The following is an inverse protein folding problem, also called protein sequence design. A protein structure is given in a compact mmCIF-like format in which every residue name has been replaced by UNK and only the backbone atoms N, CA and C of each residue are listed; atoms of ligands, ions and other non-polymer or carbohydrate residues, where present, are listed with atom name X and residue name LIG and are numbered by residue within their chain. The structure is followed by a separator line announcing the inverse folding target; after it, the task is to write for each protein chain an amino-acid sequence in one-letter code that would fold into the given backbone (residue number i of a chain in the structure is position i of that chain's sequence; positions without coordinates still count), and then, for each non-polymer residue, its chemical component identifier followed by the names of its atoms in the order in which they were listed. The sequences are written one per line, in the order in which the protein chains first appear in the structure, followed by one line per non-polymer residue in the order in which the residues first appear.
data_IF_046725244949
#
_entry.id   IF_046725244949
#
_cell.length_a   1.000
_cell.length_b   1.000
_cell.length_c   1.000
_cell.angle_alpha   90.00
_cell.angle_beta   90.00
_cell.angle_gamma   90.00
#
_symmetry.space_group_name_H-M   'P 1'
#
loop_
_entity.id
_entity.type
_entity.pdbx_description
1 polymer ?
#
# COMPACT_ATOMS: atom_id res chain seq x y z
N UNK A 1 39.92 -6.10 15.64
CA UNK A 1 39.27 -5.17 14.77
C UNK A 1 37.44 -5.81 14.00
N UNK A 2 37.03 -5.50 14.53
CA UNK A 2 35.70 -5.77 14.14
C UNK A 2 35.38 -4.95 12.97
N UNK A 3 35.02 -6.24 12.16
CA UNK A 3 34.55 -6.17 10.27
C UNK A 3 33.33 -5.99 10.12
N UNK A 4 32.66 -4.68 10.16
CA UNK A 4 32.01 -3.80 10.21
C UNK A 4 30.86 -4.74 8.74
N UNK A 5 29.92 -4.73 8.85
CA UNK A 5 29.18 -5.74 7.53
C UNK A 5 29.47 -4.68 6.59
N UNK A 6 29.63 -5.30 5.31
CA UNK A 6 29.75 -4.27 3.67
C UNK A 6 28.50 -3.98 3.07
N UNK A 7 28.24 -2.60 3.86
CA UNK A 7 26.83 -1.99 3.62
C UNK A 7 26.34 -1.55 2.27
N UNK A 8 25.35 -2.25 1.85
CA UNK A 8 25.00 -1.88 -0.05
C UNK A 8 24.24 0.12 0.16
N UNK A 9 24.79 0.89 -0.54
CA UNK A 9 24.40 2.33 -0.84
C UNK A 9 23.38 2.46 -1.04
N UNK A 10 22.56 3.33 -0.42
CA UNK A 10 21.21 3.88 -0.44
C UNK A 10 21.44 4.80 -1.68
N UNK A 11 20.56 3.92 -2.67
CA UNK A 11 19.83 5.32 -3.93
C UNK A 11 19.77 6.28 -3.14
N UNK A 12 19.97 7.46 -4.14
CA UNK A 12 20.04 8.85 -4.28
C UNK A 12 18.45 9.22 -3.24
N UNK A 13 17.00 8.65 -4.55
CA UNK A 13 16.16 8.53 -3.99
C UNK A 13 15.17 7.84 -3.12
N UNK A 14 16.04 6.88 -2.87
CA UNK A 14 15.60 5.50 -1.84
C UNK A 14 15.68 5.56 -0.32
N UNK A 15 15.04 4.47 0.16
CA UNK A 15 14.51 5.28 1.73
C UNK A 15 15.97 4.42 2.21
N UNK A 16 16.46 4.39 3.81
CA UNK A 16 16.88 3.60 4.23
C UNK A 16 15.83 2.51 5.32
N UNK A 17 15.92 1.37 5.40
CA UNK A 17 14.77 0.28 5.60
C UNK A 17 15.75 0.06 7.14
N UNK A 18 16.81 0.49 7.09
CA UNK A 18 17.92 -0.75 8.39
C UNK A 18 17.19 0.48 9.73
N UNK A 19 17.38 -0.31 11.24
CA UNK A 19 16.92 0.46 12.09
C UNK A 19 16.01 1.10 12.45
N UNK A 20 14.91 0.86 11.57
CA UNK A 20 13.79 1.64 11.43
C UNK A 20 12.94 1.17 12.22
N UNK A 21 12.40 2.31 13.12
CA UNK A 21 10.51 1.74 13.97
C UNK A 21 9.60 2.31 12.77
N UNK A 22 8.86 1.38 12.59
CA UNK A 22 8.02 1.38 11.22
C UNK A 22 6.20 0.94 11.79
N UNK A 23 5.36 1.92 11.35
CA UNK A 23 4.32 1.26 11.00
C UNK A 23 3.56 0.87 9.24
N UNK A 24 3.51 -0.91 10.25
CA UNK A 24 3.10 -1.97 9.10
C UNK A 24 1.63 -1.23 8.34
N UNK A 25 1.23 -1.87 6.98
CA UNK A 25 -0.16 -1.78 6.31
C UNK A 25 -0.93 -2.61 7.01
N UNK A 26 -1.59 -1.73 7.20
CA UNK A 26 -3.52 -2.18 7.95
C UNK A 26 -4.67 -2.15 7.17
N UNK A 27 -5.23 -2.22 6.04
CA UNK A 27 -6.42 -2.07 5.62
C UNK A 27 -7.48 -1.55 6.51
N UNK A 28 -7.91 -0.61 6.29
CA UNK A 28 -8.58 0.68 7.20
C UNK A 28 -7.90 1.61 7.88
N UNK A 29 -7.20 0.82 9.09
CA UNK A 29 -6.61 1.55 9.84
C UNK A 29 -5.33 2.16 9.71
N UNK A 30 -4.44 1.76 8.27
CA UNK A 30 -3.44 2.80 7.91
C UNK A 30 -4.12 3.79 7.52
N UNK A 31 -5.21 4.44 7.69
CA UNK A 31 -5.24 5.86 6.77
C UNK A 31 -4.48 7.31 7.13
N UNK A 32 -4.45 7.90 6.59
CA UNK A 32 -3.73 9.29 7.17
C UNK A 32 -3.76 9.75 8.33
N UNK A 33 -4.93 9.90 9.26
CA UNK A 33 -4.68 10.42 10.56
C UNK A 33 -4.10 9.11 11.24
N UNK A 34 -3.96 8.09 10.72
CA UNK A 34 -2.89 7.30 11.67
C UNK A 34 -1.58 7.18 11.48
N UNK A 35 -1.26 6.84 10.19
CA UNK A 35 -0.02 7.34 9.92
C UNK A 35 0.85 8.53 10.57
N UNK A 36 0.04 9.66 10.03
CA UNK A 36 0.52 10.88 10.59
C UNK A 36 0.33 10.56 12.65
N UNK A 37 -0.07 10.14 13.20
CA UNK A 37 0.05 9.50 14.50
C UNK A 37 0.89 8.94 14.93
N UNK A 38 1.44 7.78 14.08
CA UNK A 38 2.64 7.25 14.17
C UNK A 38 3.56 7.81 14.15
N UNK A 39 3.81 8.55 12.79
CA UNK A 39 5.00 9.61 12.67
C UNK A 39 5.55 10.67 13.92
N UNK A 40 4.19 10.96 14.17
CA UNK A 40 3.93 12.40 16.10
C UNK A 40 4.96 11.30 16.97
N UNK A 41 4.46 10.14 17.27
CA UNK A 41 4.93 9.28 18.35
C UNK A 41 6.41 8.79 18.01
N UNK A 42 7.10 8.49 16.90
CA UNK A 42 8.44 8.21 16.34
C UNK A 42 8.12 7.21 15.52
N UNK A 43 7.26 7.03 14.62
CA UNK A 43 8.04 6.06 13.57
C UNK A 43 8.50 6.49 12.41
N UNK A 44 9.87 5.91 11.71
CA UNK A 44 10.24 6.76 11.34
C UNK A 44 9.67 6.44 9.92
N UNK A 45 9.23 5.59 9.30
CA UNK A 45 8.54 5.19 8.02
C UNK A 45 7.38 4.68 8.40
N UNK A 46 6.44 5.04 7.56
CA UNK A 46 4.74 4.80 7.55
C UNK A 46 4.35 4.21 6.32
N UNK A 47 3.79 2.45 6.49
CA UNK A 47 3.10 2.26 5.45
C UNK A 47 1.72 2.63 5.19
N UNK A 48 1.28 2.65 3.74
CA UNK A 48 -0.03 3.24 3.73
C UNK A 48 -0.87 2.00 3.82
N UNK A 49 -2.75 2.00 3.52
CA UNK A 49 -3.31 0.46 3.35
C UNK A 49 -2.76 -0.40 1.80
N UNK A 50 -2.86 -1.46 2.08
CA UNK A 50 -3.38 -2.36 1.29
C UNK A 50 -3.97 -1.69 -0.08
N UNK A 51 -3.55 -1.36 -0.96
CA UNK A 51 -4.44 -0.71 -2.12
C UNK A 51 -4.48 -1.28 -3.63
N UNK A 52 -5.60 -2.24 -3.79
CA UNK A 52 -5.51 -2.66 -5.16
C UNK A 52 -5.03 -1.84 -6.43
N UNK A 53 -4.03 -2.53 -7.16
CA UNK A 53 -4.07 -1.63 -8.32
C UNK A 53 -4.74 -1.05 -9.32
N UNK A 54 -6.13 -1.60 -9.58
CA UNK A 54 -7.27 -1.34 -10.48
C UNK A 54 -7.88 -0.29 -9.63
N UNK A 55 -7.75 -0.21 -8.62
CA UNK A 55 -8.55 1.34 -8.00
C UNK A 55 -7.52 2.76 -7.87
N UNK A 56 -6.23 2.31 -7.99
CA UNK A 56 -5.32 3.58 -8.35
C UNK A 56 -5.51 3.97 -9.87
N UNK A 57 -5.29 2.41 -10.52
CA UNK A 57 -5.75 3.04 -12.48
C UNK A 57 -6.86 3.31 -12.59
N UNK A 58 -6.74 4.90 -13.46
CA UNK A 58 -8.23 5.81 -13.41
C UNK A 58 -8.46 7.01 -12.22
N UNK A 59 -7.38 6.64 -11.71
CA UNK A 59 -7.48 8.20 -10.62
C UNK A 59 -6.99 8.99 -11.00
N UNK A 60 -7.68 10.47 -10.38
CA UNK A 60 -7.33 11.82 -10.52
C UNK A 60 -6.52 12.24 -9.28
N UNK A 61 -5.03 12.62 -9.44
CA UNK A 61 -4.32 13.10 -8.75
C UNK A 61 -4.65 15.00 -8.47
N UNK A 62 -5.35 15.10 -7.49
CA UNK A 62 -5.60 16.94 -7.31
C UNK A 62 -5.29 16.85 -5.89
N UNK A 63 -4.52 18.09 -5.81
CA UNK A 63 -3.83 19.07 -4.65
C UNK A 63 -5.08 20.00 -3.88
N UNK A 64 -5.53 19.39 -2.67
CA UNK A 64 -6.34 19.68 -1.71
C UNK A 64 -5.88 20.62 -0.88
N UNK A 65 -6.18 22.17 -1.69
CA UNK A 65 -5.71 22.91 -0.85
C UNK A 65 -6.00 23.68 0.42
N UNK A 66 -7.40 23.50 1.07
CA UNK A 66 -7.91 23.29 2.19
C UNK A 66 -7.30 22.49 3.54
N UNK A 67 -6.86 21.56 3.03
CA UNK A 67 -6.50 19.80 4.11
C UNK A 67 -5.10 20.14 3.82
N UNK A 68 -3.94 20.62 2.61
CA UNK A 68 -2.59 20.50 2.10
C UNK A 68 -2.37 19.08 1.86
N UNK A 69 -3.18 18.55 1.59
CA UNK A 69 -3.08 16.55 0.85
C UNK A 69 -3.14 16.98 -0.46
N UNK A 70 -2.95 15.27 -1.00
CA UNK A 70 -2.70 15.20 -2.53
C UNK A 70 -3.73 14.37 -2.44
N UNK A 71 -4.98 14.21 -2.90
CA UNK A 71 -6.06 13.09 -3.27
C UNK A 71 -6.08 12.52 -4.56
N UNK A 72 -5.99 11.02 -4.53
CA UNK A 72 -6.32 10.25 -5.64
C UNK A 72 -7.95 10.00 -5.55
N UNK A 73 -8.71 10.51 -6.68
CA UNK A 73 -10.13 10.08 -6.42
C UNK A 73 -10.36 9.57 -7.73
N UNK A 74 -11.43 8.67 -7.61
CA UNK A 74 -12.33 8.13 -8.39
C UNK A 74 -13.70 8.38 -8.43
N UNK A 75 -14.31 8.58 -9.89
CA UNK A 75 -16.36 8.61 -9.75
C UNK A 75 -15.95 6.94 -9.25
N UNK A 76 -17.21 7.13 -8.38
CA UNK A 76 -17.42 5.51 -7.28
C UNK A 76 -18.57 4.81 -8.67
N UNK A 77 -17.88 3.49 -8.63
CA UNK A 77 -18.95 2.36 -9.95
C UNK A 77 -20.12 2.14 -9.21
N UNK A 78 -19.74 1.17 -8.00
CA UNK A 78 -20.88 0.95 -6.74
C UNK A 78 -21.65 -0.35 -7.73
N UNK A 79 -20.96 -0.99 -8.32
CA UNK A 79 -21.84 -2.12 -8.87
C UNK A 79 -23.10 -1.70 -10.28
N UNK A 80 -22.89 -0.32 -10.83
CA UNK A 80 -23.99 0.37 -11.48
C UNK A 80 -22.97 0.10 -12.86
N UNK A 81 -24.02 -0.46 -13.97
CA UNK A 81 -23.26 -0.55 -15.01
C UNK A 81 -24.21 0.59 -15.62
N UNK A 82 -23.22 1.95 -15.94
CA UNK A 82 -23.14 3.31 -16.34
C UNK A 82 -23.21 4.48 -16.08
N UNK A 83 -23.24 5.46 -16.76
CA UNK A 83 -22.90 6.72 -15.99
C UNK A 83 -24.01 7.53 -15.08
N UNK A 84 -24.16 7.25 -13.86
CA UNK A 84 -25.18 7.72 -13.61
C UNK A 84 -24.66 9.15 -12.95
N UNK A 85 -25.92 10.41 -13.48
CA UNK A 85 -25.54 11.83 -13.31
C UNK A 85 -24.84 12.37 -11.56
N UNK A 86 -25.13 11.23 -10.58
CA UNK A 86 -25.19 11.77 -9.25
C UNK A 86 -23.83 10.97 -8.62
N UNK A 87 -22.95 10.07 -9.50
CA UNK A 87 -21.50 9.74 -9.08
C UNK A 87 -20.64 10.63 -8.24
N UNK A 88 -21.29 9.80 -7.24
CA UNK A 88 -19.45 10.84 -6.28
C UNK A 88 -18.35 10.53 -6.58
N UNK A 89 -17.56 11.29 -6.47
CA UNK A 89 -16.28 10.99 -6.15
C UNK A 89 -15.61 10.27 -4.91
N UNK A 90 -15.31 9.07 -5.18
CA UNK A 90 -14.19 8.63 -4.17
C UNK A 90 -12.97 8.58 -3.66
N UNK A 91 -12.62 8.97 -2.46
CA UNK A 91 -10.78 9.37 -2.56
C UNK A 91 -10.38 7.93 -2.21
N UNK A 92 -10.07 7.27 -3.05
CA UNK A 92 -8.53 5.82 -2.65
C UNK A 92 -7.61 6.36 -2.05
N UNK A 93 -7.24 7.14 -2.30
CA UNK A 93 -5.66 7.52 -1.34
C UNK A 93 -5.79 8.95 -1.07
N UNK A 94 -5.17 9.12 0.00
CA UNK A 94 -4.92 10.29 0.55
C UNK A 94 -3.78 10.41 1.39
N UNK A 95 -2.76 11.31 0.89
CA UNK A 95 -1.51 11.74 1.58
C UNK A 95 -1.23 13.22 2.14
N UNK A 96 -0.14 13.64 3.09
CA UNK A 96 0.00 14.52 3.39
C UNK A 96 1.55 14.79 2.76
N UNK A 97 1.55 15.75 1.84
CA UNK A 97 2.97 15.29 1.12
C UNK A 97 4.66 15.99 2.06
N UNK A 98 4.02 17.28 2.81
CA UNK A 98 5.00 18.24 3.66
C UNK A 98 5.22 16.85 4.85
N UNK A 99 4.23 16.36 5.10
CA UNK A 99 4.53 15.46 7.14
C UNK A 99 4.51 14.17 6.73
N UNK A 100 4.48 13.53 5.37
CA UNK A 100 4.82 11.99 5.46
C UNK A 100 5.17 11.95 4.12
N UNK A 101 5.64 12.63 3.05
CA UNK A 101 5.73 11.75 1.59
C UNK A 101 7.18 11.85 1.56
N UNK A 102 8.03 11.88 2.65
CA UNK A 102 9.52 11.55 2.75
C UNK A 102 9.77 9.92 3.18
N UNK A 103 8.34 9.53 3.82
CA UNK A 103 8.30 8.59 5.02
C UNK A 103 7.78 7.62 4.82
N UNK A 104 6.19 7.61 3.58
CA UNK A 104 5.19 7.58 3.19
C UNK A 104 5.87 6.36 2.58
N UNK A 105 5.74 4.58 2.14
CA UNK A 105 5.96 3.37 1.89
C UNK A 105 4.29 3.42 0.97
N UNK A 106 3.84 3.19 -0.25
CA UNK A 106 2.82 2.88 -0.86
C UNK A 106 2.57 1.26 -0.96
N UNK A 107 1.71 0.53 -0.49
CA UNK A 107 1.75 -1.10 -0.52
C UNK A 107 0.91 -1.09 -1.72
N UNK A 108 1.08 -1.85 -2.61
CA UNK A 108 -0.13 -2.18 -3.20
C UNK A 108 -0.19 -3.82 -3.49
N UNK A 109 -1.37 -4.06 -3.40
CA UNK A 109 -2.16 -5.55 -4.17
C UNK A 109 -2.48 -5.68 -5.82
N UNK A 110 -1.63 -6.14 -6.29
CA UNK A 110 -1.31 -6.53 -7.83
C UNK A 110 -1.03 -8.05 -7.90
N UNK A 111 -1.15 -8.51 -9.00
CA UNK A 111 -0.34 -10.22 -9.65
C UNK A 111 -0.45 -9.58 -11.21
N UNK A 112 0.35 -8.52 -11.42
CA UNK A 112 0.08 -8.26 -13.13
C UNK A 112 1.54 -7.28 -13.13
N UNK A 113 2.77 -7.79 -13.40
CA UNK A 113 3.54 -6.64 -13.71
C UNK A 113 3.10 -4.94 -14.75
N UNK A 114 2.87 -5.50 -15.36
CA UNK A 114 2.37 -4.31 -16.12
C UNK A 114 1.12 -3.31 -15.54
N UNK A 115 0.11 -3.80 -14.66
CA UNK A 115 -0.49 -3.18 -14.17
C UNK A 115 0.36 -2.44 -12.53
N UNK A 116 0.97 -2.97 -11.78
CA UNK A 116 1.81 -3.20 -10.80
C UNK A 116 2.98 -1.54 -11.44
N UNK A 117 3.92 -1.61 -12.56
CA UNK A 117 4.18 -0.58 -13.34
C UNK A 117 3.03 1.21 -13.45
N UNK A 118 1.95 0.70 -13.91
CA UNK A 118 0.89 1.67 -13.86
C UNK A 118 0.65 2.04 -13.15
N UNK A 119 0.02 1.52 -11.90
CA UNK A 119 0.10 2.23 -10.43
C UNK A 119 1.22 3.06 -9.69
N UNK A 120 2.44 1.90 -9.43
CA UNK A 120 3.12 2.80 -9.51
C UNK A 120 3.50 4.48 -10.09
N UNK A 121 3.55 4.51 -11.47
CA UNK A 121 4.34 5.75 -11.49
C UNK A 121 2.86 6.91 -11.42
N UNK A 122 1.73 6.83 -11.46
CA UNK A 122 0.58 7.54 -10.28
C UNK A 122 1.02 7.95 -9.23
N UNK A 123 1.47 7.51 -8.39
CA UNK A 123 1.86 7.95 -7.19
C UNK A 123 3.22 8.25 -6.50
N UNK A 124 4.16 7.36 -7.37
CA UNK A 124 5.88 7.56 -6.94
C UNK A 124 6.17 8.99 -6.54
N UNK A 125 5.90 9.87 -7.24
CA UNK A 125 6.41 11.11 -6.45
C UNK A 125 5.51 11.69 -5.61
N UNK A 126 4.78 11.49 -5.17
CA UNK A 126 4.09 12.16 -3.86
C UNK A 126 4.61 10.71 -2.09
N UNK A 127 5.10 9.67 -2.95
CA UNK A 127 5.77 8.51 -1.91
C UNK A 127 7.16 8.49 -1.31
N UNK A 128 7.68 8.17 -0.38
CA UNK A 128 9.17 7.49 -0.30
C UNK A 128 9.38 6.09 -1.19
N UNK A 129 8.22 4.87 -0.91
CA UNK A 129 8.85 3.88 -1.62
C UNK A 129 7.43 3.18 -2.20
N UNK A 130 7.55 2.19 -3.03
CA UNK A 130 6.52 1.59 -3.36
C UNK A 130 7.04 0.20 -2.71
N UNK A 131 5.97 -1.02 -2.75
CA UNK A 131 5.45 -2.00 -1.83
C UNK A 131 4.52 -2.83 -2.60
N UNK A 132 4.68 -4.22 -2.59
CA UNK A 132 3.88 -5.07 -2.85
C UNK A 132 3.74 -6.12 -2.17
N UNK A 133 1.77 -6.25 -1.76
CA UNK A 133 1.86 -7.21 -1.05
C UNK A 133 1.97 -8.63 -1.39
N UNK A 134 2.44 -9.69 -0.86
CA UNK A 134 2.94 -10.72 -1.42
C UNK A 134 2.01 -11.66 0.50
N UNK A 135 1.63 -11.08 1.10
CA UNK A 135 1.38 -11.71 2.32
C UNK A 135 -0.11 -12.01 2.74
N UNK A 136 -1.24 -11.56 2.55
CA UNK A 136 -2.47 -11.47 2.67
C UNK A 136 -3.19 -12.77 2.41
N UNK A 137 -3.28 -13.42 3.23
CA UNK A 137 -4.21 -14.70 2.76
C UNK A 137 -5.34 -14.66 2.92
N UNK A 138 -6.48 -13.46 2.87
CA UNK A 138 -7.93 -12.97 2.55
C UNK A 138 -8.20 -13.64 1.20
N UNK A 139 -9.21 -13.90 1.00
CA UNK A 139 -9.93 -13.99 -0.23
C UNK A 139 -10.03 -12.79 -1.13
N UNK A 140 -10.32 -11.98 -0.73
CA UNK A 140 -10.22 -10.38 -1.35
C UNK A 140 -8.71 -10.20 -2.10
N UNK A 141 -7.74 -10.79 -1.71
CA UNK A 141 -6.27 -10.59 -2.15
C UNK A 141 -6.12 -11.69 -3.03
N UNK A 142 -6.32 -12.50 -2.49
CA UNK A 142 -5.88 -14.84 -2.89
C UNK A 142 -6.57 -14.63 -4.20
N UNK A 143 -7.89 -14.15 -4.33
CA UNK A 143 -8.79 -14.63 -5.73
C UNK A 143 -8.63 -14.36 -6.49
N UNK A 144 -7.79 -12.84 -6.90
CA UNK A 144 -7.14 -12.37 -7.92
C UNK A 144 -5.51 -12.77 -8.41
N UNK A 145 -5.28 -13.70 -7.68
CA UNK A 145 -3.78 -14.05 -7.35
C UNK A 145 -2.74 -12.81 -7.17
N UNK A 146 -3.36 -12.01 -5.64
CA UNK A 146 -2.50 -11.68 -5.11
C UNK A 146 -2.33 -11.75 -3.86
N UNK A 147 -1.13 -11.12 -3.13
CA UNK A 147 -0.93 -11.67 -1.69
C UNK A 147 -0.58 -13.11 -1.61
N UNK A 148 -0.50 -13.63 -0.84
CA UNK A 148 0.05 -14.76 -0.45
C UNK A 148 0.31 -15.98 -1.56
N UNK A 149 -1.03 -15.57 -2.48
CA UNK A 149 -0.83 -16.30 -3.81
C UNK A 149 0.07 -16.37 -4.20
N UNK A 150 1.21 -14.91 -4.77
CA UNK A 150 2.37 -14.54 -5.51
C UNK A 150 3.26 -15.73 -4.87
N UNK A 151 3.35 -15.90 -3.49
CA UNK A 151 4.19 -16.96 -2.85
C UNK A 151 4.50 -18.10 -3.39
N UNK A 152 3.47 -18.68 -4.37
CA UNK A 152 3.52 -19.83 -5.00
C UNK A 152 4.36 -19.80 -6.50
N UNK A 153 4.36 -17.89 -6.94
CA UNK A 153 4.30 -18.38 -7.89
C UNK A 153 6.08 -16.90 -7.87
N UNK A 154 6.78 -17.17 -7.52
CA UNK A 154 7.69 -16.29 -6.49
C UNK A 154 8.82 -15.64 -8.70
N UNK A 155 8.79 -16.18 -9.48
CA UNK A 155 8.58 -15.54 -10.54
C UNK A 155 7.86 -14.35 -11.15
N UNK A 156 7.31 -14.84 -10.91
CA UNK A 156 5.94 -13.69 -11.14
C UNK A 156 6.28 -12.58 -10.13
N UNK A 157 6.19 -12.64 -8.89
CA UNK A 157 6.39 -11.72 -7.53
C UNK A 157 7.69 -10.83 -7.94
N UNK A 158 8.80 -11.41 -8.31
CA UNK A 158 9.66 -10.33 -8.86
C UNK A 158 9.74 -9.39 -10.26
N UNK A 159 8.92 -10.13 -11.42
CA UNK A 159 8.52 -9.38 -12.30
C UNK A 159 7.73 -8.38 -11.84
N UNK A 160 6.84 -8.16 -11.10
CA UNK A 160 6.12 -7.40 -10.45
C UNK A 160 7.08 -5.94 -9.51
N UNK A 161 8.28 -6.75 -8.92
CA UNK A 161 9.15 -5.82 -7.95
C UNK A 161 9.97 -5.18 -8.94
N UNK A 162 10.70 -5.83 -10.24
CA UNK A 162 11.77 -5.96 -10.97
C UNK A 162 11.31 -5.34 -11.77
N UNK A 163 9.63 -4.41 -12.58
CA UNK A 163 9.50 -4.51 -13.78
C UNK A 163 9.22 -2.42 -13.74
N UNK A 164 10.48 -1.78 -14.55
CA UNK A 164 10.86 -0.40 -14.56
C UNK A 164 9.33 0.51 -14.85
N UNK A 165 9.53 1.16 -13.78
CA UNK A 165 8.17 2.19 -13.92
C UNK A 165 9.16 3.97 -14.28
N UNK A 166 10.26 3.64 -14.49
CA UNK A 166 10.99 5.25 -15.23
C UNK A 166 11.35 5.97 -13.86
N UNK A 167 11.64 7.37 -13.97
CA UNK A 167 12.15 8.24 -13.21
C UNK A 167 11.02 8.92 -12.85
N UNK A 168 9.49 8.61 -12.26
CA UNK A 168 8.54 9.20 -11.86
C UNK A 168 8.51 10.04 -10.92
N UNK A 169 9.77 10.30 -10.49
CA UNK A 169 10.14 11.87 -9.27
C UNK A 169 10.40 13.20 -9.90
N UNK A 170 10.62 13.03 -11.33
CA UNK A 170 11.45 14.05 -11.72
C UNK A 170 10.58 15.49 -12.05
N UNK A 171 8.87 14.77 -12.19
CA UNK A 171 7.67 15.85 -12.52
C UNK A 171 6.87 16.61 -11.43
N UNK A 172 7.51 16.62 -10.68
CA UNK A 172 6.81 17.64 -9.37
C UNK A 172 5.74 18.77 -9.53
N UNK A 173 5.49 19.06 -11.10
CA UNK A 173 5.06 20.21 -11.58
C UNK A 173 3.89 19.72 -12.70
N UNK A 174 4.10 18.99 -13.94
CA UNK A 174 2.99 19.44 -14.96
C UNK A 174 2.05 18.31 -14.94
N UNK A 175 1.58 17.36 -14.06
CA UNK A 175 0.23 16.54 -14.30
C UNK A 175 -1.22 17.13 -14.44
N UNK A 176 -1.19 18.09 -14.58
CA UNK A 176 -2.71 18.79 -14.50
C UNK A 176 -3.43 18.99 -15.99
N UNK A 177 -2.52 18.40 -17.18
CA UNK A 177 -3.08 18.30 -18.37
C UNK A 177 -4.07 17.09 -18.79
N UNK A 178 -4.88 16.62 -18.57
CA UNK A 178 -5.79 15.39 -19.05
C UNK A 178 -4.86 14.50 -20.15
N UNK A 179 -5.60 13.16 -19.53
CA UNK A 179 -5.16 12.24 -20.55
C UNK A 179 -6.81 11.77 -20.41
N UNK A 180 -7.03 12.50 -21.93
CA UNK A 180 -8.46 11.81 -22.21
C UNK A 180 -8.07 11.70 -23.32
N UNK A 181 -8.79 10.40 -24.22
CA UNK A 181 -8.82 9.74 -25.09
C UNK A 181 -7.50 8.98 -24.84
N UNK A 182 -7.99 7.63 -24.23
CA UNK A 182 -7.80 6.41 -25.02
C UNK A 182 -8.83 5.19 -24.51
N UNK A 183 -9.59 4.80 -26.04
CA UNK A 183 -10.47 3.51 -25.93
C UNK A 183 -9.93 1.94 -25.25
N UNK A 184 -10.15 2.02 -23.97
CA UNK A 184 -9.27 0.59 -23.48
C UNK A 184 -10.48 -0.48 -23.41
N UNK A 185 -10.80 -1.59 -24.20
CA UNK A 185 -11.65 -2.31 -24.64
C UNK A 185 -12.13 -2.91 -22.92
N UNK A 186 -13.99 -2.95 -23.02
CA UNK A 186 -14.49 -3.84 -22.52
C UNK A 186 -13.59 -4.34 -21.07
N UNK A 187 -13.59 -3.91 -20.10
CA UNK A 187 -13.25 -4.32 -18.65
C UNK A 187 -14.27 -5.30 -18.26
N UNK A 188 -13.76 -6.21 -17.98
CA UNK A 188 -14.24 -7.80 -17.19
C UNK A 188 -14.56 -6.75 -15.77
N UNK A 189 -15.71 -7.20 -15.10
CA UNK A 189 -16.44 -6.51 -13.97
C UNK A 189 -15.34 -6.94 -12.69
N UNK A 190 -15.00 -5.93 -12.01
CA UNK A 190 -14.43 -5.82 -10.44
C UNK A 190 -15.32 -6.99 -10.00
N UNK A 191 -15.33 -7.99 -8.78
CA UNK A 191 -15.45 -8.52 -8.05
C UNK A 191 -16.03 -7.26 -7.47
N UNK A 192 -17.29 -7.88 -6.94
CA UNK A 192 -18.10 -6.52 -5.77
C UNK A 192 -17.80 -6.62 -4.73
N UNK A 193 -16.58 -7.25 -3.89
CA UNK A 193 -15.89 -7.20 -2.55
C UNK A 193 -14.71 -6.19 -2.86
N UNK A 194 -14.74 -5.41 -4.07
CA UNK A 194 -13.27 -4.40 -3.56
C UNK A 194 -14.07 -3.03 -3.45
N UNK A 195 -15.03 -2.83 -3.87
CA UNK A 195 -15.84 -1.26 -3.44
C UNK A 195 -16.48 -1.61 -1.68
N UNK A 196 -16.32 -2.84 -1.71
CA UNK A 196 -16.69 -2.63 0.11
C UNK A 196 -15.66 -2.66 1.43
N UNK A 197 -14.57 -2.32 1.04
CA UNK A 197 -13.23 -1.46 1.79
C UNK A 197 -13.11 0.08 1.75
N UNK A 198 -14.17 0.72 0.74
CA UNK A 198 -14.39 2.14 0.83
C UNK A 198 -15.76 2.46 1.04
N UNK A 199 -16.91 1.43 1.80
CA UNK A 199 -18.32 1.98 2.28
C UNK A 199 -18.27 2.66 3.49
N UNK A 200 -19.02 3.59 3.98
CA UNK A 200 -19.05 4.23 5.45
C UNK A 200 -19.64 3.28 6.06
N UNK A 201 -19.06 2.65 7.08
CA UNK A 201 -19.87 2.00 8.36
C UNK A 201 -20.34 2.92 9.32
N UNK A 202 -21.41 2.70 9.39
CA UNK A 202 -22.18 3.29 10.61
C UNK A 202 -21.29 3.09 12.20
N UNK A 203 -20.40 4.09 12.97
CA UNK A 203 -19.67 3.72 13.87
C UNK A 203 -20.89 3.25 15.41
N UNK A 204 -21.59 2.48 15.11
CA UNK A 204 -22.36 2.42 16.12
C UNK A 204 -22.62 0.70 16.58
N UNK A 205 -21.86 -0.07 15.84
CA UNK A 205 -22.06 -1.16 15.97
C UNK A 205 -20.79 -2.03 16.47
N UNK A 206 -19.65 -1.81 17.08
CA UNK A 206 -18.54 -2.30 16.91
C UNK A 206 -18.29 -2.64 18.58
N UNK A 207 -19.40 -2.58 19.85
CA UNK A 207 -19.30 -2.78 21.26
C UNK A 207 -19.84 -4.01 21.71
N UNK A 208 -20.23 -4.79 20.99
CA UNK A 208 -21.33 -5.79 22.00
C UNK A 208 -20.07 -7.44 21.35
N UNK A 209 -19.37 -7.63 20.69
CA UNK A 209 -18.79 -8.42 20.27
C UNK A 209 -17.16 -9.36 21.23
N UNK A 210 -16.68 -8.30 21.73
CA UNK A 210 -15.57 -8.93 22.36
C UNK A 210 -16.11 -9.48 23.64
N UNK A 211 -16.42 -10.85 23.41
CA UNK A 211 -16.18 -12.15 24.91
C UNK A 211 -15.13 -11.81 25.39
N UNK A 212 -14.99 -11.41 26.69
CA UNK A 212 -13.88 -11.44 27.71
C UNK A 212 -14.11 -13.48 27.89
N UNK A 213 -13.35 -13.59 27.36
CA UNK A 213 -12.79 -15.61 28.23
C UNK A 213 -11.43 -15.30 28.89
N UNK A 214 -12.49 -14.90 30.37
CA UNK A 214 -11.12 -15.27 31.44
C UNK A 214 -10.77 -16.58 31.72
N UNK A 215 -9.74 -16.52 31.28
CA UNK A 215 -9.40 -17.62 31.80
C UNK A 215 -7.93 -17.53 32.41
N UNK A 216 -7.76 -17.87 33.75
CA UNK A 216 -6.80 -18.08 35.01
C UNK A 216 -6.06 -19.40 34.74
N UNK A 217 -4.90 -19.34 34.50
CA UNK A 217 -3.48 -20.23 34.43
C UNK A 217 -2.34 -19.44 34.33
N UNK A 218 -2.02 -19.53 36.13
CA UNK A 218 -0.78 -19.28 36.13
C UNK A 218 0.34 -20.29 35.54
N UNK A 219 1.24 -20.02 34.53
CA UNK A 219 2.05 -21.10 34.52
C UNK A 219 3.91 -20.27 34.26
N UNK A 220 4.22 -20.42 34.82
CA UNK A 220 5.87 -19.86 34.92
C UNK A 220 6.61 -20.87 33.85
N UNK A 221 6.61 -20.36 32.49
CA UNK A 221 8.01 -21.07 31.74
C UNK A 221 8.90 -19.98 31.01
N UNK A 222 10.03 -20.93 31.75
CA UNK A 222 11.27 -20.20 31.32
C UNK A 222 11.91 -19.87 30.23
N UNK A 223 13.28 -18.98 30.28
CA UNK A 223 14.24 -19.08 29.11
C UNK A 223 14.63 -20.10 28.67
N UNK A 224 13.97 -19.98 27.07
CA UNK A 224 14.59 -21.14 26.49
C UNK A 224 14.99 -20.42 25.03
N UNK A 225 16.53 -19.95 25.14
CA UNK A 225 16.95 -19.54 23.50
C UNK A 225 16.43 -20.39 22.67
N UNK A 226 16.35 -19.89 21.52
CA UNK A 226 16.43 -20.46 20.49
C UNK A 226 16.72 -20.54 19.10
N UNK A 227 18.27 -20.85 19.18
CA UNK A 227 19.25 -21.19 18.20
C UNK A 227 18.79 -21.86 17.19
N UNK A 228 18.57 -21.60 16.20
CA UNK A 228 17.72 -22.11 15.13
C UNK A 228 19.02 -22.06 14.35
N UNK A 229 19.88 -22.71 13.47
CA UNK A 229 20.66 -22.84 12.50
C UNK A 229 20.34 -22.49 11.31
N UNK A 230 19.32 -21.52 10.33
CA UNK A 230 19.17 -21.33 9.20
C UNK A 230 18.64 -20.58 8.69
N UNK A 231 19.29 -19.66 7.91
CA UNK A 231 19.32 -18.24 7.25
C UNK A 231 17.70 -17.76 7.31
N UNK A 232 17.64 -16.59 7.82
CA UNK A 232 16.59 -16.04 7.53
C UNK A 232 16.94 -15.38 5.68
N UNK A 233 15.79 -16.02 4.74
CA UNK A 233 15.73 -15.93 3.47
C UNK A 233 15.46 -14.50 3.73
N UNK A 234 16.02 -13.33 2.60
CA UNK A 234 15.90 -11.48 3.11
C UNK A 234 14.67 -11.31 2.25
N UNK A 235 13.93 -10.62 3.27
CA UNK A 235 12.76 -9.97 2.86
C UNK A 235 13.80 -8.94 1.78
N UNK A 236 13.12 -9.35 0.69
CA UNK A 236 13.78 -8.62 -0.75
C UNK A 236 14.13 -6.56 -0.41
N UNK A 237 15.83 -6.41 -0.36
CA UNK A 237 15.79 -5.25 -1.13
C UNK A 237 15.42 -5.50 -2.48
N UNK A 238 14.99 -4.72 -3.06
CA UNK A 238 15.11 -3.64 -4.70
C UNK A 238 14.98 -2.97 -4.69
N UNK A 239 15.54 -1.96 -4.92
CA UNK A 239 16.00 -0.61 -5.52
C UNK A 239 16.10 0.07 -6.41
N UNK A 240 14.86 0.75 -6.69
CA UNK A 240 14.38 1.51 -7.79
C UNK A 240 15.97 2.57 -8.50
N UNK A 241 16.60 2.28 -8.97
CA UNK A 241 17.82 3.24 -9.82
C UNK A 241 17.14 4.07 -10.89
#
# INVERSE_FOLDING_TARGET
MTNAPKRVPIPRNGVDYRCKLVLAPMVRSGELPSRLLALHYGADLVWGPETVDRSMIGTTRTFNTALSTVDFTRLSNNGSHGPRKDQKESVIFRLHPEREGKKLIFQMGTSDPERAVEAAKLIAGDVAGIDVNAGCPKPFSTSGGMGAALLRTPDKLNQCQDSPAGDARGDRGAGAEALRDGDHGADDPLPDDADEAAGEGDTRAAEDDCGYMSGDGGGVLGERGCDVPGGCAGAGEFIWS
#
